data_IF_038561786488
#
_entry.id   IF_038561786488
#
_cell.length_a   1.000
_cell.length_b   1.000
_cell.length_c   1.000
_cell.angle_alpha   90.00
_cell.angle_beta   90.00
_cell.angle_gamma   90.00
#
_symmetry.space_group_name_H-M   'P 1'
#
loop_
_entity.id
_entity.type
_entity.pdbx_description
1 polymer ?
#
# COMPACT_ATOMS: atom_id res chain seq x y z
N UNK A 1 10.81 -37.76 -7.55
CA UNK A 1 10.58 -36.23 -7.13
C UNK A 1 10.10 -35.37 -6.62
N UNK A 2 10.06 -34.81 -5.49
CA UNK A 2 9.56 -33.39 -5.43
C UNK A 2 9.64 -32.18 -5.92
N UNK A 3 8.50 -32.07 -6.73
CA UNK A 3 8.38 -30.71 -7.98
C UNK A 3 9.07 -29.84 -7.40
N UNK A 4 10.07 -28.81 -7.87
CA UNK A 4 10.56 -27.69 -7.39
C UNK A 4 9.45 -26.61 -7.06
N UNK A 5 9.68 -25.97 -6.02
CA UNK A 5 8.90 -24.74 -5.62
C UNK A 5 8.23 -23.97 -7.09
N UNK A 6 6.98 -23.86 -7.46
CA UNK A 6 7.03 -23.00 -8.32
C UNK A 6 6.97 -21.54 -8.26
N UNK A 7 7.96 -21.12 -8.98
CA UNK A 7 8.27 -19.59 -8.68
C UNK A 7 7.30 -18.69 -9.83
N UNK A 8 6.38 -17.78 -9.20
CA UNK A 8 5.59 -17.09 -10.06
C UNK A 8 6.52 -15.45 -9.90
N UNK A 9 6.35 -14.84 -11.08
CA UNK A 9 6.54 -13.65 -10.96
C UNK A 9 5.45 -12.80 -10.53
N UNK A 10 5.06 -12.15 -9.48
CA UNK A 10 4.22 -11.14 -8.93
C UNK A 10 4.51 -10.06 -8.82
N UNK A 11 3.54 -8.97 -8.85
CA UNK A 11 3.48 -7.71 -8.60
C UNK A 11 2.89 -7.32 -6.77
N UNK A 12 3.72 -6.66 -5.98
CA UNK A 12 3.46 -6.89 -4.86
C UNK A 12 3.10 -5.49 -3.94
N UNK A 13 2.81 -5.19 -3.09
CA UNK A 13 2.92 -3.78 -2.31
C UNK A 13 2.22 -4.09 -0.92
N UNK A 14 3.11 -3.07 -0.35
CA UNK A 14 3.74 -3.19 1.18
C UNK A 14 2.50 -1.93 1.56
N UNK A 15 1.28 -2.51 2.36
CA UNK A 15 0.51 -1.44 2.61
C UNK A 15 -0.01 -1.49 4.09
N UNK A 16 -0.42 -0.16 4.82
CA UNK A 16 -1.24 -0.40 5.82
C UNK A 16 -2.57 -0.82 6.00
N UNK A 17 -2.80 -0.84 7.53
CA UNK A 17 -4.57 -1.64 7.47
C UNK A 17 -5.93 0.04 6.90
N UNK A 18 -5.26 0.77 7.31
CA UNK A 18 -5.88 1.94 6.88
C UNK A 18 -5.83 1.91 4.98
N UNK A 19 -4.91 1.43 4.01
CA UNK A 19 -5.37 1.43 2.81
C UNK A 19 -6.90 0.49 2.59
N UNK A 20 -7.22 -0.17 3.16
CA UNK A 20 -8.82 -0.69 2.95
C UNK A 20 -9.50 -0.17 3.43
N UNK A 21 -9.40 0.93 3.95
CA UNK A 21 -10.52 2.08 4.61
C UNK A 21 -10.97 3.20 3.80
N UNK A 22 -9.50 3.48 2.82
CA UNK A 22 -9.39 4.08 2.04
C UNK A 22 -9.76 3.84 0.60
N UNK A 23 -9.37 2.32 0.19
CA UNK A 23 -10.28 1.86 -1.30
C UNK A 23 -10.95 0.55 -1.13
N UNK A 24 -11.76 0.97 -1.68
CA UNK A 24 -13.06 -0.53 -1.34
C UNK A 24 -12.71 -1.44 -2.25
N UNK A 25 -11.96 -2.42 -1.68
CA UNK A 25 -11.42 -3.96 -2.76
C UNK A 25 -12.88 -4.64 -2.28
N UNK A 26 -13.40 -5.81 -3.28
CA UNK A 26 -14.32 -6.42 -3.53
C UNK A 26 -13.87 -8.42 -3.09
N UNK A 27 -14.12 -8.25 -1.32
CA UNK A 27 -13.32 -9.56 -1.20
C UNK A 27 -14.26 -10.76 -1.69
N UNK A 28 -13.74 -11.52 -1.91
CA UNK A 28 -14.18 -13.13 -2.23
C UNK A 28 -13.96 -13.71 -1.06
N UNK A 29 -13.04 -14.30 -0.42
CA UNK A 29 -12.91 -14.73 0.56
C UNK A 29 -12.27 -13.81 1.77
N UNK A 30 -11.91 -14.37 3.04
CA UNK A 30 -11.79 -14.06 4.29
C UNK A 30 -11.93 -12.43 4.54
N UNK A 31 -10.82 -11.74 4.76
CA UNK A 31 -10.83 -10.44 4.99
C UNK A 31 -9.83 -9.85 4.76
N UNK A 32 -9.63 -8.02 5.11
CA UNK A 32 -8.45 -7.66 5.19
C UNK A 32 -7.50 -7.63 6.54
N UNK A 33 -6.47 -7.67 6.23
CA UNK A 33 -5.98 -8.03 7.59
C UNK A 33 -5.66 -6.38 8.47
N UNK A 34 -6.04 -6.65 9.75
CA UNK A 34 -6.15 -5.43 11.00
C UNK A 34 -5.14 -4.74 10.90
N UNK A 35 -5.79 -3.23 11.98
CA UNK A 35 -4.76 -3.01 12.92
C UNK A 35 -3.84 -3.86 13.63
N UNK A 36 -4.39 -4.61 13.79
CA UNK A 36 -3.45 -5.25 15.45
C UNK A 36 -2.70 -6.56 14.92
N UNK A 37 -3.13 -7.30 13.63
CA UNK A 37 -2.10 -7.95 12.76
C UNK A 37 -0.91 -6.44 11.85
N UNK A 38 -1.10 -5.51 11.83
CA UNK A 38 -0.20 -4.84 11.16
C UNK A 38 0.67 -4.47 12.29
N UNK A 39 0.11 -4.00 13.21
CA UNK A 39 0.58 -3.38 14.76
C UNK A 39 1.87 -4.59 15.20
N UNK A 40 1.17 -6.22 15.42
CA UNK A 40 1.69 -7.26 15.55
C UNK A 40 2.89 -7.46 15.27
N UNK A 41 3.17 -7.31 13.92
CA UNK A 41 4.20 -7.56 13.30
C UNK A 41 3.46 -8.87 12.22
N UNK A 42 2.62 -9.42 11.97
CA UNK A 42 1.95 -10.52 11.66
C UNK A 42 2.37 -10.63 10.11
N UNK A 43 3.02 -11.64 10.25
CA UNK A 43 3.15 -11.65 8.29
C UNK A 43 2.35 -12.58 7.47
N UNK A 44 0.65 -11.73 7.07
CA UNK A 44 -0.51 -11.72 6.48
C UNK A 44 -0.13 -11.23 5.57
N UNK A 45 -1.13 -11.48 4.57
CA UNK A 45 -1.44 -11.15 2.73
C UNK A 45 -2.48 -11.15 3.05
N UNK A 46 -3.25 -10.31 1.88
CA UNK A 46 -3.72 -10.58 0.82
C UNK A 46 -3.79 -10.47 -0.67
N UNK A 47 -3.92 -11.33 -1.60
CA UNK A 47 -3.77 -11.89 -3.06
C UNK A 47 -5.46 -11.77 -3.56
N UNK A 48 -4.54 -11.28 -4.99
CA UNK A 48 -5.64 -11.33 -6.07
C UNK A 48 -6.13 -12.66 -6.54
N UNK A 49 -7.77 -12.63 -6.79
CA UNK A 49 -8.30 -13.99 -7.74
C UNK A 49 -7.03 -14.71 -8.13
N UNK A 50 -6.93 -14.18 -9.66
CA UNK A 50 -6.17 -14.80 -10.14
C UNK A 50 -5.00 -15.49 -9.70
N UNK A 51 -4.06 -14.89 -9.12
CA UNK A 51 -3.08 -15.42 -8.20
C UNK A 51 -3.72 -16.66 -7.18
N UNK A 52 -4.66 -16.50 -6.51
CA UNK A 52 -5.30 -17.45 -5.07
C UNK A 52 -5.26 -19.11 -6.28
N UNK A 53 -6.26 -18.26 -7.58
CA UNK A 53 -6.24 -19.73 -8.23
C UNK A 53 -4.90 -20.40 -8.89
N UNK A 54 -4.19 -19.64 -9.62
CA UNK A 54 -3.26 -20.15 -10.21
C UNK A 54 -2.17 -20.66 -9.00
N UNK A 55 -1.96 -20.47 -7.73
CA UNK A 55 -1.58 -20.76 -6.73
C UNK A 55 -1.94 -22.27 -6.24
N UNK A 56 -3.39 -22.42 -5.71
CA UNK A 56 -4.33 -22.94 -4.87
C UNK A 56 -5.15 -23.83 -6.04
N UNK A 57 -5.39 -23.71 -7.27
CA UNK A 57 -6.18 -23.82 -7.94
C UNK A 57 -7.15 -23.54 -7.29
N UNK A 58 -8.67 -24.45 -7.35
CA UNK A 58 -10.09 -24.05 -6.93
C UNK A 58 -10.51 -24.40 -5.70
N UNK A 59 -9.43 -24.58 -4.94
CA UNK A 59 -9.42 -24.68 -3.27
C UNK A 59 -9.10 -23.46 -2.63
N UNK A 60 -9.98 -23.26 -1.48
CA UNK A 60 -9.77 -21.95 -0.61
C UNK A 60 -8.06 -21.56 -0.61
N UNK A 61 -8.26 -20.45 -0.84
CA UNK A 61 -6.42 -19.66 -0.85
C UNK A 61 -6.65 -19.16 1.03
N UNK A 62 -7.66 -19.20 1.45
CA UNK A 62 -7.42 -18.46 2.89
C UNK A 62 -6.89 -19.46 4.00
N UNK A 63 -5.90 -19.03 4.71
CA UNK A 63 -4.91 -19.75 5.73
C UNK A 63 -3.90 -20.76 5.14
N UNK A 64 -3.84 -20.38 3.32
CA UNK A 64 -2.63 -21.30 3.08
C UNK A 64 -1.32 -20.28 3.08
N UNK A 65 -0.48 -20.69 2.71
CA UNK A 65 1.08 -19.95 3.21
C UNK A 65 1.73 -19.76 1.62
N UNK A 66 1.83 -18.50 1.53
CA UNK A 66 2.31 -17.98 0.12
C UNK A 66 4.03 -17.65 1.08
N UNK A 67 4.93 -17.60 0.03
CA UNK A 67 6.19 -17.08 -0.16
C UNK A 67 6.75 -16.62 -0.50
N UNK A 68 6.95 -15.56 0.15
CA UNK A 68 7.80 -13.97 -0.97
C UNK A 68 9.11 -13.67 -0.24
N UNK A 69 9.72 -13.45 -1.36
CA UNK A 69 11.40 -13.04 -1.14
C UNK A 69 11.90 -13.84 0.17
N UNK A 70 11.53 -14.93 0.01
CA UNK A 70 12.15 -15.68 1.29
C UNK A 70 11.80 -15.90 2.84
N UNK A 71 10.33 -14.54 2.78
CA UNK A 71 9.28 -14.50 4.12
C UNK A 71 8.09 -15.44 3.52
N UNK A 72 7.77 -15.82 4.80
CA UNK A 72 6.37 -17.05 4.42
C UNK A 72 5.02 -16.30 5.04
N UNK A 73 4.04 -15.86 4.22
CA UNK A 73 3.06 -14.94 4.70
C UNK A 73 1.64 -16.33 4.73
N UNK A 74 0.86 -15.80 6.01
CA UNK A 74 -0.10 -16.01 5.70
C UNK A 74 -1.45 -15.56 4.74
N UNK A 75 -2.05 -16.39 3.94
CA UNK A 75 -3.18 -15.76 3.18
C UNK A 75 -4.59 -15.17 4.22
N UNK A 76 -4.57 -14.52 4.36
CA UNK A 76 -6.02 -13.77 5.40
C UNK A 76 -7.49 -13.64 4.20
N UNK A 77 -7.13 -13.26 3.03
CA UNK A 77 -8.08 -12.68 2.00
C UNK A 77 -7.95 -13.12 0.50
N UNK A 78 -9.00 -12.79 -0.03
CA UNK A 78 -8.62 -13.08 -1.69
C UNK A 78 -9.80 -11.67 -2.29
N UNK A 79 -8.76 -11.07 -2.97
CA UNK A 79 -9.92 -9.70 -3.12
C UNK A 79 -10.18 -9.93 -5.19
N UNK A 80 -11.15 -9.66 -5.34
CA UNK A 80 -11.54 -9.67 -6.96
C UNK A 80 -9.84 -8.73 -7.29
N UNK A 81 -9.95 -9.02 -9.24
CA UNK A 81 -8.68 -8.91 -9.30
C UNK A 81 -8.63 -7.20 -9.69
N UNK A 82 -7.51 -6.21 -9.75
CA UNK A 82 -7.76 -5.11 -9.75
C UNK A 82 -7.14 -4.42 -11.38
N UNK A 83 -7.59 -3.72 -12.53
CA UNK A 83 -7.43 -3.25 -13.43
C UNK A 83 -5.75 -2.91 -13.18
N UNK A 84 -4.41 -3.32 -13.89
CA UNK A 84 -3.54 -2.35 -14.08
C UNK A 84 -3.68 -0.89 -14.38
N UNK A 85 -4.99 -0.20 -15.12
CA UNK A 85 -5.06 0.98 -15.11
C UNK A 85 -5.14 1.67 -13.86
N UNK A 86 -5.13 0.83 -13.19
CA UNK A 86 -5.52 1.44 -11.53
C UNK A 86 -4.04 1.08 -11.02
N UNK A 87 -2.61 1.63 -11.54
CA UNK A 87 -1.72 1.61 -10.79
C UNK A 87 -1.15 2.00 -9.20
N UNK A 88 -1.79 2.97 -8.75
CA UNK A 88 -1.84 3.07 -7.47
C UNK A 88 -2.15 2.33 -6.62
N UNK A 89 -3.20 1.04 -7.18
CA UNK A 89 -4.07 0.18 -6.08
C UNK A 89 -3.34 -1.37 -6.72
N UNK A 90 -3.18 -0.86 -8.38
CA UNK A 90 -2.72 -2.08 -8.82
C UNK A 90 -1.43 -3.13 -7.88
N UNK A 91 -1.72 -4.59 -7.89
CA UNK A 91 -1.19 -5.78 -7.22
C UNK A 91 -1.70 -6.30 -7.09
N UNK A 92 -0.95 -7.76 -7.33
CA UNK A 92 -1.68 -9.17 -7.20
C UNK A 92 -0.89 -9.93 -5.58
N UNK A 93 -0.34 -9.09 -4.59
CA UNK A 93 -0.28 -9.31 -3.41
C UNK A 93 -0.05 -8.43 -2.53
N UNK A 94 -1.02 -8.19 -1.60
CA UNK A 94 -0.80 -6.92 -0.40
C UNK A 94 -0.32 -7.28 0.93
N UNK A 95 0.82 -6.55 1.27
CA UNK A 95 0.93 -7.21 3.06
C UNK A 95 1.30 -6.07 3.94
N UNK A 96 1.45 -6.42 4.91
CA UNK A 96 2.16 -5.26 6.16
C UNK A 96 3.22 -4.83 5.45
N UNK A 97 3.52 -3.69 5.07
CA UNK A 97 4.81 -2.54 4.63
C UNK A 97 6.18 -2.49 5.65
N UNK A 98 5.90 -3.05 6.86
CA UNK A 98 6.82 -3.65 7.97
C UNK A 98 7.36 -4.65 7.98
N UNK A 99 6.59 -5.56 6.80
CA UNK A 99 6.99 -7.10 6.60
C UNK A 99 7.72 -7.07 5.66
N UNK A 100 8.41 -5.92 5.14
CA UNK A 100 9.34 -6.23 3.65
C UNK A 100 10.51 -5.96 4.50
N UNK A 101 11.43 -6.80 3.61
CA UNK A 101 12.87 -7.04 4.36
C UNK A 101 14.11 -6.16 4.50
N UNK A 102 13.72 -4.89 3.52
CA UNK A 102 14.59 -4.08 3.35
C UNK A 102 14.04 -2.67 3.44
N UNK A 103 12.79 -2.49 4.44
CA UNK A 103 11.86 -1.61 4.27
C UNK A 103 12.76 -0.39 5.49
N UNK A 104 13.39 -0.65 6.25
CA UNK A 104 13.84 -0.11 7.24
C UNK A 104 15.51 0.76 6.33
N UNK A 105 15.75 0.08 5.78
CA UNK A 105 17.35 0.21 4.97
C UNK A 105 16.68 1.46 3.76
N UNK A 106 15.26 0.96 3.07
CA UNK A 106 14.87 2.12 2.01
C UNK A 106 14.33 3.07 2.80
N UNK A 107 14.15 3.31 3.96
CA UNK A 107 13.81 4.49 4.43
C UNK A 107 14.97 5.27 4.58
N UNK A 108 15.69 4.79 5.17
CA UNK A 108 17.52 5.30 5.31
C UNK A 108 17.68 6.26 4.22
N UNK A 109 17.84 5.29 3.35
CA UNK A 109 18.42 5.43 1.88
C UNK A 109 17.93 7.06 1.69
N UNK A 110 16.30 6.69 1.47
CA UNK A 110 15.78 7.71 1.10
C UNK A 110 15.60 9.09 1.90
N UNK A 111 15.86 9.19 3.20
CA UNK A 111 16.09 9.96 4.03
C UNK A 111 17.97 10.81 3.37
N UNK A 112 18.50 10.34 3.25
CA UNK A 112 19.88 10.32 3.10
C UNK A 112 19.99 10.89 1.49
N UNK A 113 19.40 10.60 0.33
CA UNK A 113 19.97 10.59 -1.15
C UNK A 113 18.81 11.45 -1.74
N UNK A 114 17.38 11.12 -1.56
CA UNK A 114 16.11 11.66 -1.69
C UNK A 114 15.36 11.84 -0.54
N UNK A 115 15.42 13.48 -0.31
CA UNK A 115 15.03 14.15 1.20
C UNK A 115 13.25 14.29 0.27
N UNK A 116 12.29 14.04 0.99
CA UNK A 116 11.25 14.45 0.29
C UNK A 116 10.42 13.45 -0.65
N UNK A 117 11.76 12.30 -0.51
CA UNK A 117 10.91 11.22 -1.94
C UNK A 117 11.05 9.88 -1.17
N UNK A 118 10.24 9.62 0.11
CA UNK A 118 10.12 8.10 0.69
C UNK A 118 9.88 7.37 0.00
N UNK A 119 9.63 6.01 0.28
CA UNK A 119 9.46 4.86 0.24
C UNK A 119 7.96 4.72 0.28
N UNK A 120 7.27 5.33 1.13
CA UNK A 120 5.89 5.24 1.48
C UNK A 120 5.22 6.53 0.69
N UNK A 121 3.44 5.90 0.26
CA UNK A 121 2.64 7.14 -0.09
C UNK A 121 1.61 7.18 0.86
N UNK A 122 1.33 8.58 0.64
CA UNK A 122 -0.33 8.10 1.79
C UNK A 122 -1.24 8.91 1.28
N UNK A 123 -2.34 8.13 1.10
CA UNK A 123 -3.67 8.33 1.16
C UNK A 123 -4.31 8.99 2.11
N UNK A 124 -5.54 9.30 1.47
CA UNK A 124 -6.60 10.22 2.34
C UNK A 124 -7.88 10.51 2.07
N UNK A 125 -8.46 9.69 2.85
CA UNK A 125 -9.79 9.94 2.22
C UNK A 125 -10.84 10.95 2.83
N UNK A 126 -11.18 12.17 1.57
CA UNK A 126 -11.98 13.24 2.44
C UNK A 126 -13.29 13.07 1.97
N UNK A 127 -14.06 13.09 3.04
CA UNK A 127 -15.71 12.57 2.70
C UNK A 127 -16.19 13.99 2.40
N UNK A 128 -16.56 15.25 2.14
CA UNK A 128 -17.03 16.14 1.98
C UNK A 128 -16.06 16.99 1.18
N UNK A 129 -15.95 16.97 -0.51
CA UNK A 129 -15.45 18.16 -1.18
C UNK A 129 -14.84 19.70 -0.76
N UNK A 130 -15.91 20.00 -0.25
CA UNK A 130 -15.74 21.47 0.38
C UNK A 130 -14.42 21.61 1.64
N UNK A 131 -14.15 20.38 2.32
CA UNK A 131 -13.05 20.08 3.32
C UNK A 131 -11.40 19.62 2.37
N UNK A 132 -11.23 19.65 1.19
CA UNK A 132 -10.57 19.27 0.30
C UNK A 132 -9.59 20.43 0.89
N UNK A 133 -9.92 21.82 1.22
CA UNK A 133 -9.12 23.41 1.36
C UNK A 133 -8.45 22.75 2.53
N UNK A 134 -9.48 22.75 3.40
CA UNK A 134 -8.62 22.57 5.06
C UNK A 134 -7.98 21.64 5.15
N UNK A 135 -8.04 20.36 4.48
CA UNK A 135 -6.61 19.06 4.66
C UNK A 135 -5.84 19.93 3.90
N UNK A 136 -5.88 20.68 2.66
CA UNK A 136 -4.58 21.18 2.00
C UNK A 136 -3.55 21.88 3.06
N UNK A 137 -4.61 22.57 3.91
CA UNK A 137 -3.95 23.46 4.84
C UNK A 137 -2.95 22.87 5.95
N UNK A 138 -3.89 21.73 6.59
CA UNK A 138 -3.61 21.25 7.74
C UNK A 138 -2.37 20.24 7.60
N UNK A 139 -2.34 19.92 6.34
CA UNK A 139 -0.91 19.12 5.48
C UNK A 139 0.00 20.55 4.94
N UNK A 140 -0.15 21.26 4.80
CA UNK A 140 0.83 22.26 4.59
C UNK A 140 1.69 22.83 5.75
N UNK A 141 0.92 23.37 7.18
CA UNK A 141 1.02 23.76 8.38
C UNK A 141 2.27 22.45 9.09
N UNK A 142 1.71 21.01 8.52
CA UNK A 142 2.66 20.08 8.98
C UNK A 142 3.84 20.27 8.70
N UNK A 143 3.72 20.27 7.32
CA UNK A 143 5.31 20.34 6.33
C UNK A 143 6.32 21.54 6.81
N UNK A 144 5.21 22.78 7.03
CA UNK A 144 6.03 23.87 7.81
C UNK A 144 6.83 23.83 9.40
N UNK A 145 5.89 22.73 9.94
CA UNK A 145 6.52 22.50 11.17
C UNK A 145 7.45 21.84 11.32
N UNK A 146 7.47 20.85 10.59
CA UNK A 146 8.20 20.05 10.03
C UNK A 146 9.97 20.40 9.77
N UNK A 147 9.54 21.12 8.85
CA UNK A 147 11.06 21.91 8.14
C UNK A 147 11.37 23.10 9.02
N UNK A 148 10.71 23.40 10.00
CA UNK A 148 11.23 24.29 11.03
C UNK A 148 11.93 23.50 12.35
N UNK A 149 11.60 22.26 12.33
CA UNK A 149 12.43 21.31 13.65
C UNK A 149 13.61 20.91 12.48
N UNK A 150 13.56 20.71 11.59
CA UNK A 150 14.90 20.13 11.35
C UNK A 150 15.87 21.39 11.39
N UNK A 151 17.09 20.70 11.99
CA UNK A 151 18.60 21.85 12.51
C UNK A 151 19.12 21.92 11.31
N UNK A 152 19.42 23.02 11.36
CA UNK A 152 19.65 23.60 9.22
C UNK A 152 21.11 24.22 9.33
N UNK A 153 22.30 22.94 9.38
CA UNK A 153 23.12 22.98 8.39
C UNK A 153 23.21 22.54 7.09
N UNK A 154 22.63 22.55 6.50
CA UNK A 154 22.23 21.80 4.99
C UNK A 154 20.74 21.78 4.66
N UNK A 155 20.25 22.96 4.46
CA UNK A 155 18.90 23.38 3.59
C UNK A 155 17.84 22.68 3.11
N UNK A 156 17.83 21.78 3.10
CA UNK A 156 16.49 20.65 2.87
C UNK A 156 14.96 20.84 3.13
N UNK A 157 14.48 22.31 2.58
CA UNK A 157 13.11 22.35 2.79
C UNK A 157 12.44 20.99 1.60
N UNK A 158 11.40 20.88 2.62
CA UNK A 158 10.56 19.79 2.25
C UNK A 158 9.37 20.86 1.81
N UNK A 159 9.00 20.62 0.37
CA UNK A 159 7.98 21.27 -0.34
C UNK A 159 6.93 20.47 -0.65
N UNK A 160 5.46 20.81 0.01
CA UNK A 160 4.59 19.80 -0.67
C UNK A 160 4.52 19.91 -2.51
N UNK A 161 5.25 19.09 -2.63
CA UNK A 161 4.85 18.58 -3.88
C UNK A 161 3.25 18.00 -4.52
N UNK A 162 2.64 19.50 -3.59
CA UNK A 162 1.06 18.78 -4.27
C UNK A 162 1.00 19.23 -5.65
N UNK A 163 1.43 18.07 -6.50
CA UNK A 163 0.76 18.58 -7.95
C UNK A 163 -0.89 18.07 -7.32
N UNK A 164 -1.68 19.36 -7.86
CA UNK A 164 -2.82 19.75 -8.30
C UNK A 164 -3.52 17.97 -8.82
N UNK A 165 -3.93 17.41 -8.08
CA UNK A 165 -4.67 16.22 -8.87
C UNK A 165 -5.40 16.16 -9.91
N UNK A 166 -5.00 16.11 -10.75
CA UNK A 166 -5.70 16.01 -12.23
C UNK A 166 -5.96 13.73 -11.61
N UNK A 167 -5.13 13.49 -10.90
CA UNK A 167 -5.17 11.81 -10.75
C UNK A 167 -6.57 11.41 -10.03
N UNK A 168 -6.71 12.51 -9.00
CA UNK A 168 -7.88 12.10 -8.34
C UNK A 168 -9.31 12.37 -9.16
N UNK A 169 -9.30 13.34 -9.65
CA UNK A 169 -10.25 13.73 -10.77
C UNK A 169 -10.75 11.96 -11.47
N UNK A 170 -9.80 11.12 -11.94
CA UNK A 170 -9.59 10.22 -13.02
C UNK A 170 -10.29 8.56 -12.11
N UNK A 171 -9.75 8.83 -10.95
CA UNK A 171 -10.08 7.68 -9.54
C UNK A 171 -11.42 7.70 -9.64
N UNK A 172 -12.03 8.93 -9.37
CA UNK A 172 -13.16 9.51 -8.84
C UNK A 172 -14.43 9.48 -9.97
N UNK A 173 -13.57 9.65 -11.46
CA UNK A 173 -14.65 9.51 -12.34
C UNK A 173 -14.96 7.64 -12.60
N UNK A 174 -14.02 6.99 -11.91
CA UNK A 174 -14.35 5.44 -12.57
C UNK A 174 -14.98 4.71 -11.73
N UNK A 175 -14.77 5.43 -10.39
CA UNK A 175 -16.08 5.30 -8.97
C UNK A 175 -17.32 5.65 -9.03
N UNK A 176 -17.74 6.53 -10.06
CA UNK A 176 -18.80 7.45 -9.67
C UNK A 176 -19.94 6.76 -11.29
N UNK A 177 -19.23 5.96 -11.68
CA UNK A 177 -20.09 5.22 -12.98
C UNK A 177 -20.06 3.92 -13.04
N UNK A 178 -19.63 3.39 -11.88
CA UNK A 178 -20.38 1.94 -11.83
C UNK A 178 -21.35 1.76 -10.64
#
# INVERSE_FOLDING_TARGET
PVGSPVQVPVMKMGVNDGFWKVFSFRFLEGKPFTEADFRSGMPVAVIARSLAKRLYGEGSAVGQTLSLDFTSFRVVGVVDDVSFLMDRVFSQVWYPYTQAPDFEERVRYSEAHMPGLGPLRVYMLVKDKADIGKVREAVADNVRRFNQSLDVDGKREFSLLGQPDRHWESIFRYWSNV
#
